data_IF_592426224250
#
_entry.id   IF_592426224250
#
_cell.length_a   1.000
_cell.length_b   1.000
_cell.length_c   1.000
_cell.angle_alpha   90.00
_cell.angle_beta   90.00
_cell.angle_gamma   90.00
#
_symmetry.space_group_name_H-M   'P 1'
#
loop_
_entity.id
_entity.type
_entity.pdbx_description
1 polymer ?
#
# COMPACT_ATOMS: atom_id res chain seq x y z
N UNK A 1 19.67 -3.99 15.58
CA UNK A 1 19.13 -3.18 14.95
C UNK A 1 18.43 -2.22 14.85
N UNK A 2 17.08 -2.19 15.64
CA UNK A 2 16.66 -0.83 16.20
C UNK A 2 17.92 0.44 15.90
N UNK A 3 18.48 0.13 17.69
CA UNK A 3 19.80 1.30 17.87
C UNK A 3 20.60 1.41 16.81
N UNK A 4 21.31 0.79 15.69
CA UNK A 4 22.01 1.02 14.57
C UNK A 4 21.25 1.82 13.58
N UNK A 5 20.27 1.76 13.07
CA UNK A 5 19.41 2.30 12.29
C UNK A 5 18.87 3.87 12.67
N UNK A 6 18.96 3.78 14.58
CA UNK A 6 18.56 5.10 14.90
C UNK A 6 19.80 6.54 14.59
N UNK A 7 20.66 5.84 14.56
CA UNK A 7 22.33 6.58 14.93
C UNK A 7 22.52 7.14 12.83
N UNK A 8 21.60 6.84 12.10
CA UNK A 8 21.52 7.20 10.70
C UNK A 8 20.68 7.99 10.77
N UNK A 9 19.49 8.15 11.37
CA UNK A 9 18.98 9.38 11.39
C UNK A 9 17.25 8.76 10.45
N UNK A 10 17.74 7.86 9.54
CA UNK A 10 16.68 7.15 8.55
C UNK A 10 15.94 6.19 9.26
N UNK A 11 14.53 6.25 8.51
CA UNK A 11 13.09 5.58 9.16
C UNK A 11 13.61 4.26 8.93
N UNK A 12 13.17 3.16 9.85
CA UNK A 12 13.62 1.86 9.91
C UNK A 12 11.97 1.58 9.70
N UNK A 13 12.54 0.61 8.03
CA UNK A 13 10.97 0.29 7.72
C UNK A 13 10.61 -1.25 8.25
N UNK A 14 9.63 -1.53 8.74
CA UNK A 14 9.26 -3.02 9.14
C UNK A 14 7.82 -3.48 8.36
N UNK A 15 7.59 -4.68 8.09
CA UNK A 15 6.55 -5.68 7.77
C UNK A 15 6.40 -6.26 8.79
N UNK A 16 5.29 -6.10 9.94
CA UNK A 16 4.91 -6.13 11.07
C UNK A 16 3.87 -7.56 11.16
N UNK A 17 4.80 -8.66 10.93
CA UNK A 17 3.69 -10.10 11.25
C UNK A 17 4.84 -10.61 12.52
N UNK A 18 3.63 -11.54 13.18
CA UNK A 18 4.66 -12.50 14.37
C UNK A 18 4.42 -13.84 13.94
N UNK A 19 5.29 -14.27 13.28
CA UNK A 19 6.02 -15.58 12.63
C UNK A 19 5.65 -16.87 13.51
N UNK A 20 5.78 -16.72 14.53
CA UNK A 20 5.36 -17.79 15.47
C UNK A 20 3.53 -18.14 15.78
N UNK A 21 2.82 -16.79 15.83
CA UNK A 21 1.55 -16.99 16.07
C UNK A 21 0.79 -17.59 14.38
N UNK A 22 1.49 -16.90 12.95
CA UNK A 22 1.29 -17.25 11.54
C UNK A 22 1.54 -18.85 11.58
N UNK A 23 2.39 -18.87 12.44
CA UNK A 23 2.88 -20.62 11.74
C UNK A 23 1.72 -21.60 12.49
N UNK A 24 1.09 -21.41 13.54
CA UNK A 24 0.53 -21.99 14.67
C UNK A 24 -0.95 -21.57 13.69
N UNK A 25 -1.50 -20.81 13.38
CA UNK A 25 -2.44 -20.36 12.71
C UNK A 25 -2.93 -21.52 11.34
N UNK A 26 -1.76 -20.90 10.71
CA UNK A 26 -1.31 -22.12 9.40
C UNK A 26 -1.43 -23.36 9.69
N UNK A 27 -0.73 -23.58 10.42
CA UNK A 27 -0.82 -25.20 10.32
C UNK A 27 -2.36 -25.92 11.12
N UNK A 28 -3.23 -25.13 11.75
CA UNK A 28 -4.48 -25.37 12.15
C UNK A 28 -5.47 -25.63 10.94
N UNK A 29 -5.09 -24.66 9.96
CA UNK A 29 -6.09 -24.75 8.93
C UNK A 29 -5.47 -26.49 8.14
N UNK A 30 -3.85 -26.41 7.78
CA UNK A 30 -3.48 -27.59 7.18
C UNK A 30 -3.41 -28.47 8.01
N UNK A 31 -3.41 -28.65 8.53
CA UNK A 31 -4.03 -30.33 9.46
C UNK A 31 -5.23 -30.59 8.88
N UNK A 32 -6.42 -29.30 8.93
CA UNK A 32 -8.02 -29.74 8.15
C UNK A 32 -7.98 -30.29 6.88
N UNK A 33 -6.65 -30.03 6.31
CA UNK A 33 -6.53 -30.03 4.49
C UNK A 33 -7.36 -29.29 4.01
N UNK A 34 -8.07 -27.96 4.69
CA UNK A 34 -7.87 -26.98 3.71
C UNK A 34 -7.35 -26.06 2.89
N UNK A 35 -7.66 -26.03 2.12
CA UNK A 35 -6.48 -25.64 0.74
C UNK A 35 -7.31 -24.22 -0.14
N UNK A 36 -8.67 -23.95 0.68
CA UNK A 36 -9.17 -22.50 -0.38
C UNK A 36 -8.86 -21.25 0.10
N UNK A 37 -8.25 -20.39 -1.26
CA UNK A 37 -8.68 -19.12 -0.82
C UNK A 37 -9.30 -18.43 0.23
N UNK A 38 -10.59 -18.64 1.02
CA UNK A 38 -11.14 -18.52 1.97
C UNK A 38 -10.45 -18.59 3.14
N UNK A 39 -9.94 -20.13 3.23
CA UNK A 39 -9.47 -20.29 4.60
C UNK A 39 -8.49 -19.98 4.74
N UNK A 40 -7.28 -19.49 3.74
CA UNK A 40 -6.17 -18.58 3.77
C UNK A 40 -6.10 -17.06 4.01
N UNK A 41 -7.55 -16.92 3.52
CA UNK A 41 -8.33 -15.31 3.45
C UNK A 41 -8.55 -15.42 5.38
N UNK A 42 -9.52 -16.34 5.94
CA UNK A 42 -9.74 -16.02 7.49
C UNK A 42 -8.65 -16.51 8.21
N UNK A 43 -7.53 -17.70 7.78
CA UNK A 43 -6.42 -17.68 8.66
C UNK A 43 -5.60 -16.41 9.02
N UNK A 44 -5.48 -15.46 8.31
CA UNK A 44 -5.05 -14.16 8.39
C UNK A 44 -5.42 -13.28 8.92
N UNK A 45 -6.83 -13.59 9.01
CA UNK A 45 -7.53 -12.66 10.15
C UNK A 45 -8.12 -13.16 11.30
N UNK A 46 -7.43 -14.13 11.61
CA UNK A 46 -7.79 -14.75 12.89
C UNK A 46 -7.61 -14.07 13.67
N UNK A 47 -8.69 -14.12 15.19
CA UNK A 47 -8.46 -13.28 16.18
C UNK A 47 -8.16 -11.69 15.71
N UNK A 48 -9.08 -11.17 14.47
CA UNK A 48 -8.99 -9.91 14.46
C UNK A 48 -8.13 -9.01 13.83
N UNK A 49 -6.86 -10.07 12.99
CA UNK A 49 -5.74 -9.84 13.03
C UNK A 49 -4.43 -9.63 13.82
N UNK A 50 -4.61 -10.66 15.04
CA UNK A 50 -3.58 -10.77 16.03
C UNK A 50 -2.51 -10.84 15.84
N UNK A 51 -1.68 -11.18 14.14
CA UNK A 51 -0.72 -11.57 13.90
C UNK A 51 0.05 -10.45 13.70
N UNK A 52 -1.00 -9.26 13.50
CA UNK A 52 -0.51 -8.35 12.87
C UNK A 52 -0.02 -6.84 14.17
N UNK A 53 -1.00 -7.10 15.06
CA UNK A 53 -0.84 -6.32 16.00
C UNK A 53 -0.13 -6.64 17.23
N UNK A 54 -0.16 -7.98 17.25
CA UNK A 54 1.51 -8.61 18.49
C UNK A 54 2.92 -7.85 17.93
N UNK A 55 2.87 -8.24 16.45
CA UNK A 55 4.21 -7.68 16.16
C UNK A 55 4.13 -5.79 16.09
N UNK A 56 3.09 -5.32 15.61
CA UNK A 56 3.18 -3.76 15.62
C UNK A 56 3.09 -3.69 17.38
N UNK A 57 2.53 -4.09 18.47
CA UNK A 57 2.77 -3.60 19.90
C UNK A 57 4.15 -3.75 20.15
N UNK A 58 4.58 -5.18 19.51
CA UNK A 58 6.04 -5.31 20.05
C UNK A 58 7.41 -4.15 19.53
N UNK A 59 7.12 -3.67 18.24
CA UNK A 59 7.97 -3.12 17.67
C UNK A 59 7.85 -1.89 18.10
N UNK A 60 6.50 -1.22 18.52
CA UNK A 60 6.68 0.02 19.46
C UNK A 60 7.15 0.30 20.56
N UNK A 61 7.16 -0.70 20.86
CA UNK A 61 7.78 -0.99 22.40
C UNK A 61 9.13 -0.73 22.17
N UNK A 62 10.03 -1.41 21.15
CA UNK A 62 11.35 -1.01 20.96
C UNK A 62 11.56 0.33 20.22
N UNK A 63 10.88 0.78 19.32
CA UNK A 63 11.11 2.06 18.87
C UNK A 63 10.96 2.90 20.34
N UNK A 64 10.11 2.89 21.16
CA UNK A 64 10.02 3.67 22.65
C UNK A 64 11.10 4.12 22.86
N UNK A 65 12.06 2.45 23.31
CA UNK A 65 13.27 2.58 23.51
C UNK A 65 14.63 3.16 23.52
N UNK A 66 14.39 3.23 21.78
CA UNK A 66 15.28 3.63 20.99
C UNK A 66 15.20 4.89 20.25
N UNK A 67 14.21 5.31 20.57
CA UNK A 67 13.53 6.49 19.83
C UNK A 67 13.67 6.64 17.95
N UNK A 68 13.84 5.40 17.49
CA UNK A 68 14.18 5.37 16.13
C UNK A 68 12.80 5.85 15.05
N UNK A 69 13.56 6.54 14.39
CA UNK A 69 11.62 6.73 13.10
C UNK A 69 11.28 5.05 12.81
N UNK A 70 10.19 5.40 13.12
CA UNK A 70 9.53 3.69 13.18
C UNK A 70 8.66 4.37 11.05
N UNK A 71 8.94 3.52 10.27
CA UNK A 71 7.47 3.40 9.54
C UNK A 71 7.28 2.12 9.42
N UNK A 72 5.73 1.60 9.30
CA UNK A 72 5.15 0.37 10.02
C UNK A 72 4.57 0.93 8.65
N UNK A 73 4.84 -0.61 7.25
CA UNK A 73 4.45 -0.88 6.25
C UNK A 73 3.00 -1.79 6.32
N UNK A 74 2.23 -1.51 5.22
CA UNK A 74 0.87 -2.71 4.91
C UNK A 74 0.09 -2.56 6.05
N UNK A 75 0.29 -1.17 6.96
CA UNK A 75 -1.45 -1.45 8.08
C UNK A 75 -2.43 -1.90 7.36
N UNK A 76 -3.35 -2.97 7.87
CA UNK A 76 -4.60 -3.26 7.47
C UNK A 76 -5.61 -3.81 8.84
N UNK A 77 -5.39 -3.16 10.53
CA UNK A 77 -5.65 -3.88 11.44
C UNK A 77 -6.18 -2.63 11.72
N UNK A 78 -7.60 -2.46 12.96
CA UNK A 78 -7.91 -1.61 13.73
C UNK A 78 -6.91 -1.15 15.11
N UNK A 79 -6.81 -2.40 15.42
CA UNK A 79 -5.85 -2.26 16.93
C UNK A 79 -4.44 -1.37 16.26
N UNK A 80 -3.64 -2.26 15.09
CA UNK A 80 -2.36 -1.75 14.65
C UNK A 80 -3.02 0.03 14.56
N UNK A 81 -3.62 0.35 14.30
CA UNK A 81 -3.70 1.81 13.47
C UNK A 81 -3.76 2.73 15.14
N UNK A 82 -5.14 2.05 16.25
CA UNK A 82 -5.00 2.23 17.59
C UNK A 82 -3.81 2.65 18.37
N UNK A 83 -2.59 1.72 17.80
CA UNK A 83 -1.40 1.65 18.79
C UNK A 83 -1.05 2.75 18.39
N UNK A 84 -0.65 2.67 16.62
CA UNK A 84 0.67 4.01 16.31
C UNK A 84 -0.40 5.08 16.47
N UNK A 85 -1.66 5.46 16.47
CA UNK A 85 -2.31 6.29 16.88
C UNK A 85 -1.50 7.31 18.23
N UNK A 86 -1.85 6.67 19.25
CA UNK A 86 -1.85 6.71 20.48
C UNK A 86 -0.08 6.72 20.51
N UNK A 87 0.98 6.22 19.63
CA UNK A 87 2.55 6.83 19.50
C UNK A 87 3.35 8.31 19.40
N UNK A 88 1.81 8.61 18.42
CA UNK A 88 1.76 10.09 17.55
C UNK A 88 1.37 10.93 18.36
N UNK A 89 0.34 10.66 19.60
CA UNK A 89 0.33 11.23 20.56
C UNK A 89 1.02 11.82 21.64
N UNK A 90 1.96 10.38 21.78
CA UNK A 90 3.03 10.68 22.98
C UNK A 90 4.21 11.58 21.62
N UNK A 91 4.05 11.88 20.79
CA UNK A 91 4.82 12.62 20.05
C UNK A 91 6.00 11.94 19.46
N UNK A 92 5.96 10.58 19.47
CA UNK A 92 7.11 9.71 18.91
C UNK A 92 7.07 9.27 17.60
N UNK A 93 8.22 8.93 16.90
CA UNK A 93 8.24 9.34 15.45
C UNK A 93 8.43 8.32 14.95
N UNK A 94 6.87 7.63 14.64
CA UNK A 94 6.21 6.80 13.82
C UNK A 94 5.44 7.44 12.79
N UNK A 95 5.54 6.36 11.69
CA UNK A 95 4.63 7.06 10.65
C UNK A 95 4.22 5.68 9.78
N UNK A 96 2.77 5.46 9.36
CA UNK A 96 2.09 4.11 9.20
C UNK A 96 1.92 4.42 7.32
N UNK A 97 1.79 3.62 6.36
CA UNK A 97 1.37 3.24 5.51
C UNK A 97 0.35 2.45 5.49
N UNK A 98 -0.76 2.68 4.50
CA UNK A 98 -1.84 1.69 4.06
C UNK A 98 -1.62 1.09 2.90
N UNK A 99 -1.91 -0.04 1.78
CA UNK A 99 -1.85 -0.39 0.93
C UNK A 99 -3.09 -0.19 -0.04
N UNK A 100 -3.07 0.26 -1.20
CA UNK A 100 -4.38 0.02 -1.94
C UNK A 100 -5.52 -0.86 -1.99
N UNK A 101 -4.61 -2.05 -2.23
CA UNK A 101 -5.59 -3.43 -1.84
C UNK A 101 -6.30 -3.82 -0.53
N UNK A 102 -5.76 -3.22 0.23
CA UNK A 102 -6.54 -3.19 2.10
C UNK A 102 -7.65 -2.21 1.76
N UNK A 103 -8.08 -1.26 0.93
CA UNK A 103 -9.09 -0.13 1.19
C UNK A 103 -10.17 -0.20 -0.41
N UNK A 104 -9.65 -1.43 -1.30
CA UNK A 104 -10.42 -1.36 -2.69
C UNK A 104 -10.22 -2.52 -3.50
N UNK A 105 -9.53 -3.92 -2.43
CA UNK A 105 -9.46 -5.23 -3.22
C UNK A 105 -9.50 -6.29 -2.04
N UNK A 106 -9.74 -6.12 -0.78
CA UNK A 106 -9.86 -6.62 0.34
C UNK A 106 -11.10 -7.66 0.46
N UNK A 107 -12.23 -7.19 0.10
CA UNK A 107 -13.51 -7.98 0.14
C UNK A 107 -13.41 -9.07 0.65
N UNK A 108 -14.64 -10.07 0.85
CA UNK A 108 -14.96 -11.31 0.69
C UNK A 108 -15.52 -11.81 -0.32
N UNK A 109 -16.17 -11.25 -1.47
CA UNK A 109 -16.50 -10.77 -2.75
C UNK A 109 -15.38 -11.27 -3.70
N UNK A 110 -14.25 -10.73 -3.59
CA UNK A 110 -13.20 -10.41 -4.43
C UNK A 110 -12.23 -11.77 -3.66
N UNK A 111 -12.49 -12.58 -2.59
CA UNK A 111 -11.66 -13.48 -2.38
C UNK A 111 -12.57 -14.77 -3.03
N UNK A 112 -13.74 -14.23 -3.01
CA UNK A 112 -14.37 -15.73 -3.70
C UNK A 112 -14.28 -15.55 -5.36
N UNK A 113 -14.53 -14.24 -5.58
CA UNK A 113 -14.25 -14.30 -7.34
C UNK A 113 -12.79 -14.39 -7.80
N UNK A 114 -11.85 -13.85 -7.06
CA UNK A 114 -10.21 -13.69 -7.57
C UNK A 114 -9.85 -14.25 -7.32
N UNK A 115 -9.87 -15.23 -5.76
CA UNK A 115 -9.25 -16.19 -5.36
C UNK A 115 -7.69 -15.66 -4.99
N UNK A 116 -6.79 -16.70 -5.68
CA UNK A 116 -5.53 -16.22 -5.77
C UNK A 116 -4.79 -14.96 -6.61
N UNK A 117 -5.71 -14.37 -7.06
CA UNK A 117 -5.41 -13.64 -8.14
C UNK A 117 -5.87 -11.60 -7.02
N UNK A 118 -6.29 -11.86 -5.90
CA UNK A 118 -6.72 -11.20 -4.36
C UNK A 118 -5.79 -11.48 -3.71
N UNK A 119 -4.67 -11.25 -2.92
CA UNK A 119 -4.12 -11.56 -1.89
C UNK A 119 -4.91 -11.86 -0.87
N UNK A 120 -4.82 -13.27 -0.33
CA UNK A 120 -5.66 -13.76 0.66
C UNK A 120 -5.46 -13.40 1.90
N UNK A 121 -5.58 -11.81 2.05
CA UNK A 121 -5.78 -10.82 3.41
C UNK A 121 -6.96 -9.97 3.27
N UNK A 122 -8.54 -10.71 3.09
CA UNK A 122 -9.25 -10.67 3.24
C UNK A 122 -9.60 -9.31 4.42
N UNK A 123 -9.87 -8.14 4.23
CA UNK A 123 -10.06 -7.11 5.00
C UNK A 123 -11.31 -6.75 5.30
N UNK A 124 -12.24 -7.06 6.74
CA UNK A 124 -12.94 -7.20 7.19
C UNK A 124 -13.48 -5.60 7.13
N UNK A 125 -15.04 -5.26 6.98
CA UNK A 125 -15.47 -4.12 6.71
C UNK A 125 -14.99 -3.19 7.26
N UNK A 126 -15.42 -3.37 9.00
CA UNK A 126 -14.73 -2.75 9.95
C UNK A 126 -13.04 -1.94 10.13
N UNK A 127 -12.55 -3.23 9.69
CA UNK A 127 -11.17 -2.84 9.05
C UNK A 127 -10.83 -1.27 7.71
N UNK A 128 -11.38 -2.02 6.77
CA UNK A 128 -12.03 -0.70 5.97
C UNK A 128 -11.88 0.34 6.42
N UNK A 129 -13.17 0.43 7.19
CA UNK A 129 -13.80 2.20 7.36
C UNK A 129 -12.59 2.51 8.65
N UNK A 130 -12.07 2.03 9.61
CA UNK A 130 -10.82 2.27 10.66
C UNK A 130 -9.87 2.63 9.79
N UNK A 131 -9.20 2.27 8.50
CA UNK A 131 -8.38 2.47 7.43
C UNK A 131 -8.79 4.03 7.44
N UNK A 132 -10.20 3.74 6.37
CA UNK A 132 -10.45 5.56 5.89
C UNK A 132 -10.15 6.46 6.74
N UNK A 133 -10.72 6.55 7.98
CA UNK A 133 -10.58 7.47 9.40
C UNK A 133 -9.50 7.54 9.75
N UNK A 134 -8.71 6.20 9.68
CA UNK A 134 -6.96 6.89 10.27
C UNK A 134 -6.59 7.70 8.79
N UNK A 135 -6.53 7.56 7.28
CA UNK A 135 -6.41 8.70 6.56
C UNK A 135 -6.77 9.74 6.55
N UNK A 136 -8.39 10.11 7.17
CA UNK A 136 -8.93 10.74 7.76
C UNK A 136 -8.42 11.95 8.75
N UNK A 137 -8.02 11.45 9.81
CA UNK A 137 -7.46 12.02 11.32
C UNK A 137 -5.74 12.33 11.22
N UNK A 138 -5.44 11.35 10.11
CA UNK A 138 -3.35 11.68 9.44
C UNK A 138 -2.86 11.01 10.74
N UNK A 139 -3.45 9.48 10.92
CA UNK A 139 -3.04 8.40 11.48
C UNK A 139 -2.39 7.73 10.60
N UNK A 140 -3.24 7.78 9.71
CA UNK A 140 -1.67 6.87 8.09
C UNK A 140 -1.38 7.96 7.79
N UNK A 141 0.13 8.23 7.72
CA UNK A 141 0.82 9.03 7.04
C UNK A 141 0.78 9.27 5.00
N UNK A 142 1.16 7.78 4.85
CA UNK A 142 0.96 7.43 3.15
C UNK A 142 0.39 6.40 2.77
N UNK A 143 0.07 6.33 1.51
CA UNK A 143 0.32 4.92 0.33
C UNK A 143 1.20 4.78 0.00
N UNK A 144 1.72 3.36 0.37
CA UNK A 144 2.32 2.33 -0.35
C UNK A 144 1.74 0.99 -1.37
N UNK A 145 1.99 0.64 -2.42
CA UNK A 145 1.47 0.02 -3.54
C UNK A 145 1.62 -1.79 -3.08
N UNK A 146 2.77 -1.71 -2.51
CA UNK A 146 3.47 -3.28 -2.43
C UNK A 146 3.54 -3.98 -3.85
N UNK A 147 3.72 -3.32 -4.63
CA UNK A 147 3.69 -4.02 -6.23
C UNK A 147 4.43 -4.85 -6.21
N UNK A 148 3.84 -6.02 -5.91
CA UNK A 148 5.00 -7.25 -6.08
C UNK A 148 4.00 -8.37 -7.16
N UNK A 149 4.29 -7.93 -8.57
CA UNK A 149 3.45 -8.54 -9.97
C UNK A 149 3.83 -10.00 -9.84
N UNK A 150 3.59 -11.15 -9.77
CA UNK A 150 3.66 -12.26 -10.23
C UNK A 150 2.83 -12.63 -11.63
N UNK A 151 3.72 -14.36 -11.95
CA UNK A 151 2.58 -14.50 -13.36
C UNK A 151 1.22 -14.92 -13.14
N UNK A 152 0.69 -15.20 -14.04
CA UNK A 152 -0.97 -15.93 -14.09
C UNK A 152 -0.20 -17.51 -13.42
N UNK A 153 0.57 -18.25 -14.13
CA UNK A 153 1.05 -19.19 -14.09
C UNK A 153 1.12 -19.74 -12.61
N UNK A 154 2.37 -18.67 -11.97
CA UNK A 154 2.64 -18.74 -10.54
C UNK A 154 1.00 -18.73 -9.67
N UNK A 155 0.64 -17.74 -9.85
CA UNK A 155 -1.14 -17.44 -8.93
C UNK A 155 -1.57 -18.51 -9.27
N UNK A 156 -1.80 -19.42 -10.09
CA UNK A 156 -3.05 -19.90 -10.68
C UNK A 156 -3.10 -21.81 -9.75
N UNK A 157 -1.60 -21.63 -9.38
CA UNK A 157 -1.57 -23.15 -8.07
C UNK A 157 -2.60 -22.67 -6.93
N UNK A 158 -3.17 -21.34 -6.77
CA UNK A 158 -3.44 -21.47 -5.54
C UNK A 158 -4.97 -21.67 -5.80
N UNK A 159 -5.85 -22.28 -7.09
CA UNK A 159 -6.79 -22.79 -7.11
C UNK A 159 -6.62 -23.99 -6.66
N UNK A 160 -5.68 -24.88 -6.56
CA UNK A 160 -5.06 -26.12 -6.03
C UNK A 160 -5.18 -25.63 -4.66
N UNK A 161 -3.99 -25.27 -4.54
CA UNK A 161 -3.45 -24.67 -2.88
C UNK A 161 -2.80 -23.74 -2.65
N UNK A 162 -3.76 -22.72 -1.58
CA UNK A 162 -3.65 -21.05 -2.07
C UNK A 162 -2.53 -21.08 -1.19
N UNK A 163 -2.04 -21.89 -0.22
CA UNK A 163 -0.87 -21.74 0.71
C UNK A 163 0.64 -22.32 -0.25
N UNK A 164 0.26 -22.41 -1.41
CA UNK A 164 1.46 -22.37 -2.03
C UNK A 164 1.57 -21.19 -3.42
N UNK A 165 0.66 -20.39 -3.52
CA UNK A 165 0.51 -19.05 -4.14
C UNK A 165 1.47 -18.03 -3.44
N UNK A 166 2.16 -17.39 -4.81
CA UNK A 166 2.69 -16.29 -3.93
C UNK A 166 2.01 -15.21 -3.65
N UNK A 167 2.49 -14.71 -2.39
CA UNK A 167 1.75 -13.30 -1.91
C UNK A 167 2.50 -11.94 -3.05
N UNK A 168 1.71 -11.38 -3.56
CA UNK A 168 1.83 -9.87 -4.57
C UNK A 168 0.80 -9.48 -5.37
N UNK A 169 0.50 -8.47 -5.77
CA UNK A 169 -0.43 -8.26 -6.96
C UNK A 169 0.49 -7.20 -7.77
N UNK A 170 0.13 -6.83 -8.88
CA UNK A 170 0.21 -5.60 -9.31
C UNK A 170 -0.75 -4.72 -9.19
N UNK A 171 0.17 -3.14 -8.34
CA UNK A 171 -1.36 -2.12 -8.02
C UNK A 171 -0.81 -0.67 -8.74
N UNK A 172 0.74 -0.54 -8.62
CA UNK A 172 1.08 0.62 -8.91
C UNK A 172 0.68 1.43 -10.01
N UNK A 173 -0.10 0.73 -11.06
CA UNK A 173 -0.13 1.95 -12.02
C UNK A 173 -1.74 2.52 -12.27
N UNK A 174 -2.32 1.34 -11.10
CA UNK A 174 -4.10 1.89 -11.09
C UNK A 174 -4.08 2.81 -9.99
N UNK A 175 -3.78 2.30 -8.63
CA UNK A 175 -3.70 2.99 -7.37
C UNK A 175 -4.56 4.53 -7.05
N UNK A 176 -3.54 5.43 -8.29
CA UNK A 176 -4.06 6.76 -8.35
C UNK A 176 -5.12 7.26 -8.80
N UNK A 177 -5.99 6.41 -9.67
CA UNK A 177 -6.99 6.18 -10.44
C UNK A 177 -7.88 5.80 -9.26
N UNK A 178 -7.80 4.58 -8.55
CA UNK A 178 -8.85 4.16 -7.52
C UNK A 178 -8.95 5.21 -6.37
N UNK A 179 -7.66 5.87 -5.93
CA UNK A 179 -7.97 6.81 -5.35
C UNK A 179 -8.29 8.52 -6.02
N UNK A 180 -8.37 8.78 -6.82
CA UNK A 180 -9.02 9.82 -7.92
C UNK A 180 -10.74 9.50 -7.83
N UNK A 181 -11.15 8.38 -8.13
CA UNK A 181 -12.30 7.83 -7.96
C UNK A 181 -13.36 8.26 -6.49
N UNK A 182 -12.36 7.62 -5.63
CA UNK A 182 -12.57 7.68 -4.25
C UNK A 182 -12.89 9.47 -3.60
N UNK A 183 -12.17 10.20 -4.40
CA UNK A 183 -12.00 11.99 -4.39
C UNK A 183 -13.92 12.32 -5.07
N UNK A 184 -13.59 11.56 -6.39
CA UNK A 184 -15.21 11.69 -7.22
C UNK A 184 -16.33 11.59 -6.25
N UNK A 185 -16.35 9.93 -5.95
CA UNK A 185 -17.21 9.75 -4.88
C UNK A 185 -17.56 10.44 -2.88
N UNK A 186 -16.23 11.27 -2.79
CA UNK A 186 -16.47 12.24 -1.62
C UNK A 186 -15.65 11.38 -0.49
N UNK A 187 -15.03 10.69 -0.86
CA UNK A 187 -14.67 9.26 0.68
C UNK A 187 -13.30 10.32 0.92
N UNK A 188 -12.59 11.36 -0.26
CA UNK A 188 -11.61 11.50 0.16
C UNK A 188 -10.98 12.61 -0.37
N UNK A 189 -10.52 14.08 -0.02
CA UNK A 189 -10.47 14.83 -0.18
C UNK A 189 -9.12 15.41 -1.17
N UNK A 190 -8.72 15.90 -2.33
CA UNK A 190 -7.42 15.62 -2.89
C UNK A 190 -6.45 16.40 -2.52
N UNK A 191 -6.30 17.36 -2.03
CA UNK A 191 -5.35 18.11 -1.00
C UNK A 191 -5.09 16.44 0.19
N UNK A 192 -5.76 16.07 0.68
CA UNK A 192 -5.57 14.45 1.67
C UNK A 192 -4.42 13.32 0.39
N UNK A 193 -5.52 13.44 -0.50
CA UNK A 193 -5.21 12.40 -1.64
C UNK A 193 -3.28 13.07 -2.10
N UNK A 194 -3.27 14.05 -2.13
CA UNK A 194 -1.96 14.79 -2.34
C UNK A 194 -0.76 14.43 -0.97
N UNK A 195 -1.11 14.69 -0.06
CA UNK A 195 -0.54 14.89 1.41
C UNK A 195 -0.16 13.27 1.49
N UNK A 196 -1.13 12.16 1.64
CA UNK A 196 -0.67 10.48 1.51
C UNK A 196 0.06 9.91 0.85
N UNK A 197 0.34 10.64 -0.77
CA UNK A 197 0.71 10.29 -2.33
C UNK A 197 2.28 10.41 -2.43
N UNK A 198 2.41 11.85 -2.64
CA UNK A 198 3.59 13.17 -2.45
C UNK A 198 4.21 13.87 -1.32
N UNK A 199 3.34 14.65 -1.09
CA UNK A 199 3.96 15.31 0.53
C UNK A 199 4.97 14.35 1.38
N UNK A 200 3.70 13.40 2.18
CA UNK A 200 4.13 12.78 3.06
C UNK A 200 5.53 11.40 2.70
N UNK A 201 5.04 10.65 1.63
CA UNK A 201 6.29 10.16 1.42
C UNK A 201 7.53 10.85 1.34
N UNK A 202 7.90 12.02 0.42
CA UNK A 202 8.66 13.07 0.80
C UNK A 202 9.23 13.26 1.50
N UNK A 203 8.74 13.97 2.58
CA UNK A 203 9.06 14.27 4.09
C UNK A 203 9.54 13.07 5.26
N UNK A 204 9.08 11.83 4.94
CA UNK A 204 9.36 10.88 5.68
C UNK A 204 10.40 10.39 5.55
N UNK A 205 10.57 10.20 4.05
CA UNK A 205 12.10 9.33 3.54
C UNK A 205 13.20 10.71 3.43
N UNK A 206 12.65 11.86 3.72
CA UNK A 206 13.65 12.93 3.42
C UNK A 206 14.09 13.40 2.23
N UNK A 207 13.26 13.65 1.35
CA UNK A 207 13.93 14.40 -0.41
C UNK A 207 12.56 15.23 -0.23
N UNK A 208 12.07 15.99 0.57
CA UNK A 208 11.52 17.46 -0.05
C UNK A 208 12.32 18.78 0.41
N UNK A 209 12.65 19.22 -0.10
CA UNK A 209 11.62 20.29 -0.98
C UNK A 209 11.87 19.49 -2.37
N UNK A 210 12.80 18.79 -3.03
CA UNK A 210 13.08 18.24 -4.28
C UNK A 210 12.18 17.58 -5.08
N UNK A 211 11.30 16.71 -3.69
CA UNK A 211 10.26 15.90 -4.47
C UNK A 211 8.99 16.28 -3.74
N UNK A 212 7.87 15.41 -4.00
CA UNK A 212 6.42 15.57 -3.72
C UNK A 212 5.92 17.29 -2.45
N UNK A 213 6.16 18.22 -3.69
CA UNK A 213 5.49 19.62 -3.97
C UNK A 213 6.07 20.34 -4.80
N UNK A 214 4.96 21.09 -5.30
CA UNK A 214 4.80 22.15 -6.32
C UNK A 214 5.42 24.06 -5.76
N UNK A 215 6.68 23.47 -5.78
CA UNK A 215 7.53 25.07 -5.46
C UNK A 215 8.71 25.34 -6.51
N UNK A 216 8.74 26.50 -6.47
CA UNK A 216 10.31 27.08 -7.27
C UNK A 216 11.46 26.00 -6.38
N UNK A 217 12.67 25.50 -7.28
CA UNK A 217 14.02 24.85 -6.60
C UNK A 217 13.70 23.49 -6.78
N UNK A 218 11.82 22.96 -6.62
CA UNK A 218 11.51 21.53 -6.93
C UNK A 218 11.81 20.59 -8.16
N UNK A 219 11.91 19.42 -8.39
CA UNK A 219 11.65 18.84 -9.81
C UNK A 219 10.63 19.07 -10.29
N UNK A 220 10.60 19.30 -11.15
CA UNK A 220 9.01 19.32 -12.21
C UNK A 220 8.49 18.06 -12.24
N UNK A 221 8.52 17.53 -11.37
CA UNK A 221 7.47 16.03 -11.56
C UNK A 221 6.48 16.63 -11.24
N UNK A 222 5.29 15.92 -11.88
CA UNK A 222 4.21 16.83 -12.23
C UNK A 222 2.91 15.78 -12.82
N UNK A 223 1.69 15.71 -12.19
CA UNK A 223 1.09 14.66 -12.73
C UNK A 223 -0.45 15.46 -12.94
N UNK A 224 -1.26 15.62 -14.71
CA UNK A 224 -2.19 16.62 -14.82
C UNK A 224 -3.42 15.33 -14.79
N UNK A 225 -3.93 15.91 -14.13
CA UNK A 225 -5.25 14.78 -13.90
C UNK A 225 -6.76 15.28 -14.98
N UNK A 226 -7.70 15.13 -15.36
CA UNK A 226 -8.75 15.02 -15.87
C UNK A 226 -9.57 14.16 -15.01
N UNK A 227 -10.57 14.97 -13.82
CA UNK A 227 -11.37 14.94 -12.94
C UNK A 227 -12.96 14.39 -13.31
N UNK A 228 -13.08 14.84 -14.31
CA UNK A 228 -14.29 14.71 -15.17
C UNK A 228 -14.29 13.00 -16.19
N UNK A 229 -13.10 12.48 -16.26
CA UNK A 229 -13.02 11.27 -17.41
C UNK A 229 -13.14 10.24 -16.42
N UNK A 230 -13.94 9.17 -17.56
CA UNK A 230 -13.90 7.68 -16.82
C UNK A 230 -13.45 6.91 -17.91
N UNK A 231 -13.05 5.62 -17.25
CA UNK A 231 -12.39 4.54 -17.76
C UNK A 231 -12.37 3.56 -17.22
N UNK A 232 -12.62 2.30 -17.86
CA UNK A 232 -12.48 1.09 -17.25
C UNK A 232 -11.33 0.27 -17.67
N UNK A 233 -10.51 -0.12 -16.17
CA UNK A 233 -9.24 -0.40 -15.91
C UNK A 233 -9.58 -2.33 -16.60
N UNK A 234 -8.29 -2.46 -17.73
CA UNK A 234 -8.67 -3.61 -18.27
C UNK A 234 -7.14 -4.13 -18.12
N UNK A 235 -7.13 -5.56 -18.92
CA UNK A 235 -5.65 -6.19 -18.81
C UNK A 235 -4.63 -5.75 -19.82
N UNK A 236 -5.42 -5.33 -20.75
CA UNK A 236 -5.00 -4.80 -22.11
C UNK A 236 -4.57 -3.49 -22.37
N UNK A 237 -4.60 -2.58 -20.98
CA UNK A 237 -3.87 -1.50 -21.00
C UNK A 237 -3.43 -1.50 -19.65
N UNK A 238 -2.61 -2.57 -18.86
CA UNK A 238 -1.84 -2.54 -18.42
C UNK A 238 -0.13 -2.88 -18.48
N UNK A 239 0.83 -1.87 -18.09
CA UNK A 239 2.06 -1.67 -18.26
C UNK A 239 2.80 -2.59 -17.79
N UNK A 240 2.35 -3.58 -16.66
CA UNK A 240 3.16 -3.93 -15.62
C UNK A 240 3.78 -5.72 -16.50
N UNK A 241 4.89 -5.91 -16.47
CA UNK A 241 4.92 -7.16 -17.12
C UNK A 241 4.42 -8.47 -17.20
N UNK A 242 3.56 -8.44 -16.16
CA UNK A 242 2.23 -9.76 -15.75
C UNK A 242 1.45 -9.74 -16.82
N UNK A 243 0.81 -8.48 -17.30
CA UNK A 243 -0.42 -8.41 -18.07
C UNK A 243 -1.54 -8.47 -17.57
N UNK A 244 -1.61 -8.45 -16.53
CA UNK A 244 -3.19 -8.38 -15.62
C UNK A 244 -3.11 -7.70 -14.87
N UNK A 245 -4.36 -7.28 -13.97
CA UNK A 245 -4.47 -6.57 -13.10
C UNK A 245 -5.70 -6.79 -12.07
N UNK A 246 -5.32 -6.86 -10.83
CA UNK A 246 -6.71 -7.44 -9.90
C UNK A 246 -7.95 -6.01 -9.95
N UNK A 247 -7.80 -5.04 -10.53
CA UNK A 247 -8.56 -4.32 -10.70
C UNK A 247 -9.65 -4.51 -12.36
N UNK A 248 -8.99 -5.71 -13.10
CA UNK A 248 -9.81 -5.27 -14.29
C UNK A 248 -11.55 -5.59 -14.64
N UNK A 249 -12.01 -4.89 -14.97
CA UNK A 249 -13.33 -4.39 -15.02
C UNK A 249 -14.01 -3.39 -14.36
N UNK A 250 -13.17 -2.77 -13.44
CA UNK A 250 -13.57 -1.33 -12.86
C UNK A 250 -13.51 -0.65 -13.13
N UNK A 251 -14.61 0.10 -13.44
CA UNK A 251 -15.26 1.76 -13.50
C UNK A 251 -14.41 2.38 -12.53
N UNK A 252 -13.83 4.19 -13.37
CA UNK A 252 -13.08 4.62 -12.70
C UNK A 252 -12.71 5.95 -13.24
N UNK A 253 -13.01 7.20 -12.10
CA UNK A 253 -13.74 8.32 -12.40
C UNK A 253 -11.93 9.61 -12.14
N UNK A 254 -11.50 10.46 -12.77
CA UNK A 254 -10.74 11.14 -12.70
C UNK A 254 -9.27 9.87 -12.98
N UNK A 255 -9.17 10.59 -14.18
CA UNK A 255 -7.24 10.12 -15.13
C UNK A 255 -6.48 10.44 -15.18
N UNK A 256 -5.47 10.29 -14.91
CA UNK A 256 -3.87 11.34 -14.98
C UNK A 256 -4.10 10.88 -16.85
N UNK A 257 -3.58 12.03 -17.08
CA UNK A 257 -3.47 12.55 -18.43
C UNK A 257 -2.43 12.96 -19.76
N UNK A 258 -1.68 13.79 -18.50
CA UNK A 258 -0.15 13.81 -18.43
C UNK A 258 0.56 13.13 -17.36
N UNK A 259 1.78 12.45 -17.27
CA UNK A 259 2.55 12.31 -16.35
C UNK A 259 4.01 13.22 -16.80
N UNK A 260 4.70 14.26 -15.96
CA UNK A 260 5.55 14.74 -16.27
C UNK A 260 7.02 14.35 -14.99
N UNK A 261 8.26 14.38 -15.30
CA UNK A 261 9.00 13.61 -14.73
C UNK A 261 10.44 14.57 -15.22
N UNK A 262 10.56 15.75 -13.96
CA UNK A 262 11.92 16.58 -14.68
C UNK A 262 11.35 17.34 -15.21
N UNK A 263 10.94 17.96 -15.73
CA UNK A 263 9.96 18.42 -17.02
C UNK A 263 10.01 17.74 -18.01
N UNK A 264 10.16 16.69 -18.23
CA UNK A 264 10.02 15.33 -19.63
C UNK A 264 8.49 15.21 -19.73
N UNK A 265 7.74 15.24 -20.54
CA UNK A 265 6.13 14.61 -20.47
C UNK A 265 6.74 13.35 -21.18
N UNK A 266 6.63 11.83 -20.14
CA UNK A 266 6.77 11.02 -20.16
C UNK A 266 5.80 9.73 -20.82
N UNK A 267 4.02 10.39 -20.15
CA UNK A 267 3.25 9.97 -20.24
C UNK A 267 2.33 11.16 -20.95
N UNK A 268 1.30 10.78 -22.05
CA UNK A 268 0.24 11.43 -22.39
C UNK A 268 -0.77 10.23 -22.94
N UNK A 269 -2.10 10.74 -22.32
CA UNK A 269 -3.10 9.97 -22.86
C UNK A 269 -2.90 8.37 -22.64
N UNK A 270 -2.84 7.83 -21.32
CA UNK A 270 -2.57 6.57 -21.27
C UNK A 270 -1.44 5.78 -21.85
N UNK A 271 -0.46 6.50 -22.75
CA UNK A 271 0.52 6.00 -24.14
C UNK A 271 2.00 6.65 -23.02
N UNK A 272 2.85 5.69 -22.41
CA UNK A 272 3.99 5.80 -21.89
C UNK A 272 5.03 6.51 -23.48
N UNK A 273 5.44 7.43 -23.03
CA UNK A 273 6.02 8.14 -24.46
C UNK A 273 7.58 8.40 -23.66
N UNK A 274 7.83 8.21 -22.20
CA UNK A 274 9.25 8.28 -21.93
C UNK A 274 10.40 6.94 -22.03
N UNK A 275 11.58 7.34 -22.27
CA UNK A 275 13.10 6.54 -22.54
C UNK A 275 13.26 5.96 -21.46
N UNK A 276 14.00 4.45 -21.56
CA UNK A 276 14.60 3.90 -20.59
C UNK A 276 15.40 4.75 -20.14
N UNK A 277 16.43 4.91 -19.15
CA UNK A 277 17.80 5.92 -18.80
C UNK A 277 17.47 7.19 -18.23
N UNK A 278 16.17 8.23 -18.34
CA UNK A 278 15.79 9.23 -18.10
C UNK A 278 15.42 9.13 -16.39
N UNK A 279 15.40 8.10 -15.73
CA UNK A 279 15.65 8.01 -14.14
C UNK A 279 17.02 7.70 -13.83
N UNK A 280 16.33 8.74 -12.08
CA UNK A 280 17.96 8.85 -11.71
C UNK A 280 17.44 8.98 -10.01
N UNK A 281 18.82 8.25 -9.34
CA UNK A 281 18.36 7.95 -8.12
C UNK A 281 18.92 9.47 -7.14
N UNK A 282 17.64 8.87 -6.28
CA UNK A 282 17.41 10.44 -5.13
C UNK A 282 17.94 9.74 -3.92
N UNK A 283 19.06 10.50 -3.28
CA UNK A 283 19.49 9.97 -1.92
C UNK A 283 18.53 11.05 -1.12
N UNK A 284 18.06 10.59 0.45
CA UNK A 284 17.59 11.48 1.05
C UNK A 284 18.54 12.22 1.53
N UNK A 285 18.51 13.35 1.55
CA UNK A 285 19.17 15.08 2.07
C UNK A 285 20.04 14.63 3.12
N UNK A 286 21.23 14.25 2.88
CA UNK A 286 22.30 14.35 4.09
C UNK A 286 21.93 15.77 4.92
N UNK A 287 21.73 15.28 6.45
CA UNK A 287 21.93 15.72 7.57
C UNK A 287 23.21 16.25 7.56
#
# INVERSE_FOLDING_TARGET
>A
CFEEVAKTGLPLMVHPHDQDLMDVIEQKYWQRGDRRPQAYARAYRDFDGIIWDTAIATILRFQKATGVKLHILHMSTPGGLEMARRAKEEGRPVSVEVNPWALFLGSWENVEKLGPYCLGFWVPEHHVEALWKGIDDGTVDLIGTDHAPHTKEEKDVGWKDMWKSPGGEPQIQDYLKLFLTAVNEGKLTLDKLVRITSYNPARIFGVLPRKGVIQVGSDADLVIVDMNKEETITNETTYTRVGWTPYHGRKVKGVPVYTIVRGKVVMQDGKVIGKPGDGEFVAPLGR
#
